data_IF_682030475336
#
_entry.id   IF_682030475336
#
_cell.length_a   1.000
_cell.length_b   1.000
_cell.length_c   1.000
_cell.angle_alpha   90.00
_cell.angle_beta   90.00
_cell.angle_gamma   90.00
#
_symmetry.space_group_name_H-M   'P 1'
#
loop_
_entity.id
_entity.type
_entity.pdbx_description
1 polymer ?
#
# COMPACT_ATOMS: atom_id res chain seq x y z
N UNK A 1 -19.27 -31.75 -15.58
CA UNK A 1 -20.42 -31.75 -14.01
C UNK A 1 -20.74 -30.21 -14.12
N UNK A 2 -21.64 -29.44 -13.95
CA UNK A 2 -22.41 -28.19 -14.17
C UNK A 2 -21.77 -27.46 -12.64
N UNK A 3 -21.25 -26.81 -12.55
CA UNK A 3 -20.90 -26.00 -11.15
C UNK A 3 -22.13 -25.61 -10.66
N UNK A 4 -22.97 -24.49 -11.34
CA UNK A 4 -24.39 -24.03 -11.22
C UNK A 4 -25.54 -25.29 -11.13
N UNK A 5 -26.06 -24.62 -9.92
CA UNK A 5 -27.44 -25.71 -10.07
C UNK A 5 -28.50 -25.51 -11.03
N UNK A 6 -29.01 -26.35 -11.49
CA UNK A 6 -30.12 -26.14 -12.60
C UNK A 6 -31.12 -25.01 -12.34
N UNK A 7 -31.66 -24.91 -10.91
CA UNK A 7 -32.61 -23.75 -10.63
C UNK A 7 -31.97 -22.38 -10.40
N UNK A 8 -30.62 -22.09 -9.87
CA UNK A 8 -29.82 -21.01 -10.03
C UNK A 8 -30.00 -20.58 -11.81
N UNK A 9 -29.53 -21.67 -12.37
CA UNK A 9 -29.15 -20.97 -13.99
C UNK A 9 -31.01 -20.59 -14.33
N UNK A 10 -31.89 -21.37 -14.46
CA UNK A 10 -33.32 -21.16 -13.89
C UNK A 10 -33.52 -19.51 -13.86
N UNK A 11 -33.33 -19.12 -12.48
CA UNK A 11 -33.44 -18.29 -11.85
C UNK A 11 -33.06 -16.93 -12.78
N UNK A 12 -31.80 -16.82 -13.14
CA UNK A 12 -30.54 -15.98 -14.19
C UNK A 12 -31.07 -15.68 -15.31
N UNK A 13 -31.62 -17.19 -15.93
CA UNK A 13 -32.17 -16.73 -17.08
C UNK A 13 -33.72 -16.17 -17.13
N UNK A 14 -34.81 -15.92 -15.90
CA UNK A 14 -35.88 -15.45 -15.91
C UNK A 14 -35.49 -13.97 -16.07
N UNK A 15 -34.39 -13.52 -15.03
CA UNK A 15 -34.03 -12.15 -14.86
C UNK A 15 -33.80 -11.70 -16.55
N UNK A 16 -32.77 -12.04 -17.28
CA UNK A 16 -31.92 -12.04 -18.75
C UNK A 16 -33.62 -11.68 -19.51
N UNK A 17 -34.53 -12.72 -19.57
CA UNK A 17 -35.73 -12.44 -20.55
C UNK A 17 -36.48 -11.05 -19.86
N UNK A 18 -36.79 -10.92 -18.52
CA UNK A 18 -37.63 -9.51 -18.19
C UNK A 18 -36.62 -8.49 -18.68
N UNK A 19 -35.25 -8.32 -18.20
CA UNK A 19 -34.43 -7.22 -18.81
C UNK A 19 -34.52 -7.26 -20.12
N UNK A 20 -34.72 -7.82 -21.18
CA UNK A 20 -35.01 -8.03 -22.70
C UNK A 20 -36.57 -7.42 -23.12
N UNK A 21 -37.32 -8.01 -22.03
CA UNK A 21 -38.84 -7.58 -22.24
C UNK A 21 -38.58 -5.76 -21.71
N UNK A 22 -38.12 -5.55 -20.70
CA UNK A 22 -38.24 -4.16 -20.26
C UNK A 22 -37.31 -3.36 -21.20
N UNK A 23 -36.05 -3.85 -21.68
CA UNK A 23 -35.16 -2.88 -23.15
C UNK A 23 -36.87 -2.78 -24.06
N UNK A 24 -36.89 -4.02 -24.45
CA UNK A 24 -37.97 -3.73 -25.33
C UNK A 24 -39.34 -2.36 -25.49
N UNK A 25 -39.52 -2.35 -24.21
CA UNK A 25 -40.79 -1.81 -23.92
C UNK A 25 -40.90 0.11 -23.76
N UNK A 26 -39.24 0.26 -23.18
CA UNK A 26 -38.41 1.35 -22.74
C UNK A 26 -37.42 1.87 -23.62
N UNK A 27 -36.92 1.09 -24.23
CA UNK A 27 -35.01 1.89 -24.89
C UNK A 27 -35.13 0.47 -26.23
N UNK A 28 -36.11 0.46 -26.56
CA UNK A 28 -36.05 -0.48 -27.81
C UNK A 28 -34.68 -0.46 -28.93
N UNK A 29 -33.86 0.38 -29.06
CA UNK A 29 -33.24 1.06 -29.67
C UNK A 29 -31.56 0.26 -29.29
N UNK A 30 -31.62 -0.36 -27.38
CA UNK A 30 -30.40 -0.92 -26.94
C UNK A 30 -30.54 -2.32 -27.42
N UNK A 31 -31.49 -2.97 -28.24
CA UNK A 31 -31.62 -4.46 -28.97
C UNK A 31 -30.77 -3.97 -30.40
N UNK A 32 -30.06 -5.38 -31.03
CA UNK A 32 -30.00 -5.57 -31.99
C UNK A 32 -31.01 -5.21 -32.83
N UNK A 33 -30.89 -4.50 -34.51
CA UNK A 33 -32.33 -4.29 -35.59
C UNK A 33 -32.66 -5.56 -35.08
N UNK A 34 -32.08 -6.69 -35.65
CA UNK A 34 -32.78 -8.07 -36.30
C UNK A 34 -33.65 -8.63 -34.75
N UNK A 35 -33.73 -8.48 -33.35
CA UNK A 35 -33.83 -8.27 -32.27
C UNK A 35 -35.22 -7.58 -31.86
N UNK A 36 -35.42 -6.53 -32.33
CA UNK A 36 -36.22 -5.63 -32.28
C UNK A 36 -37.69 -5.97 -32.49
N UNK A 37 -37.90 -6.56 -33.68
CA UNK A 37 -38.96 -7.00 -33.94
C UNK A 37 -39.78 -8.01 -33.77
N UNK A 38 -38.97 -9.09 -32.78
CA UNK A 38 -39.38 -10.39 -32.29
C UNK A 38 -40.40 -9.84 -30.32
N UNK A 39 -41.63 -10.27 -30.67
CA UNK A 39 -42.22 -10.07 -29.89
C UNK A 39 -41.53 -11.40 -28.59
N UNK A 40 -40.90 -10.72 -27.58
CA UNK A 40 -40.05 -11.29 -26.26
C UNK A 40 -41.86 -11.52 -25.26
N UNK A 41 -42.75 -11.15 -25.02
CA UNK A 41 -43.28 -11.58 -24.53
C UNK A 41 -44.78 -12.67 -24.28
N UNK A 42 -44.34 -12.84 -26.05
CA UNK A 42 -44.71 -14.44 -26.16
C UNK A 42 -44.39 -15.33 -25.20
N UNK A 43 -44.95 -16.50 -25.41
CA UNK A 43 -44.29 -17.35 -24.28
C UNK A 43 -43.60 -18.45 -25.01
N UNK A 44 -44.13 -18.54 -26.19
CA UNK A 44 -42.77 -19.83 -26.83
C UNK A 44 -40.89 -18.51 -26.99
N UNK A 45 -40.88 -18.01 -27.06
CA UNK A 45 -40.00 -16.94 -27.87
C UNK A 45 -39.30 -16.80 -26.60
N UNK A 46 -39.75 -16.29 -24.91
CA UNK A 46 -39.41 -16.37 -23.93
C UNK A 46 -38.80 -17.75 -23.52
N UNK A 47 -39.66 -18.58 -23.32
CA UNK A 47 -38.96 -20.28 -23.60
C UNK A 47 -37.47 -20.30 -24.39
N UNK A 48 -37.66 -20.20 -25.65
CA UNK A 48 -36.45 -20.42 -26.26
C UNK A 48 -35.12 -19.17 -26.28
N UNK A 49 -35.59 -18.47 -25.32
CA UNK A 49 -34.43 -17.02 -25.11
C UNK A 49 -34.05 -17.59 -23.77
N UNK A 50 -34.66 -18.33 -22.86
CA UNK A 50 -34.49 -19.04 -21.28
C UNK A 50 -33.44 -20.30 -21.47
N UNK A 51 -34.09 -21.04 -22.76
CA UNK A 51 -33.80 -22.43 -22.92
C UNK A 51 -31.85 -22.24 -23.11
N UNK A 52 -32.03 -20.92 -24.79
CA UNK A 52 -30.93 -20.45 -25.17
C UNK A 52 -29.78 -20.07 -24.31
N UNK A 53 -30.02 -19.32 -23.65
CA UNK A 53 -28.89 -18.42 -22.27
C UNK A 53 -28.72 -19.87 -21.00
N UNK A 54 -29.36 -20.85 -21.00
CA UNK A 54 -29.50 -21.77 -19.93
C UNK A 54 -28.09 -22.87 -20.26
N UNK A 55 -28.32 -22.94 -21.77
CA UNK A 55 -27.65 -23.93 -22.48
C UNK A 55 -25.68 -23.48 -22.26
N UNK A 56 -25.99 -22.37 -22.64
CA UNK A 56 -24.57 -21.33 -23.23
C UNK A 56 -24.22 -21.33 -21.43
N UNK A 57 -24.84 -21.03 -20.25
CA UNK A 57 -24.31 -20.47 -19.05
C UNK A 57 -24.25 -21.81 -18.04
N UNK A 58 -24.87 -22.96 -18.19
CA UNK A 58 -24.30 -24.26 -17.66
C UNK A 58 -22.78 -24.79 -18.16
N UNK A 59 -22.00 -24.49 -19.28
CA UNK A 59 -20.53 -24.40 -19.32
C UNK A 59 -19.83 -24.49 -18.41
N UNK A 60 -19.99 -23.41 -18.14
CA UNK A 60 -19.06 -22.04 -17.11
C UNK A 60 -18.91 -23.04 -15.67
N UNK A 61 -17.17 -23.07 -15.11
CA UNK A 61 -17.00 -23.71 -14.10
C UNK A 61 -16.71 -23.20 -12.76
N UNK A 62 -16.60 -21.63 -13.19
CA UNK A 62 -16.73 -20.63 -11.91
C UNK A 62 -17.73 -19.70 -11.90
N UNK A 63 -17.92 -18.66 -10.88
CA UNK A 63 -19.32 -17.65 -11.18
C UNK A 63 -18.64 -16.38 -12.13
N UNK A 64 -16.99 -15.91 -11.66
CA UNK A 64 -16.53 -15.06 -13.17
C UNK A 64 -16.69 -15.63 -14.22
N UNK A 65 -16.74 -16.74 -14.63
CA UNK A 65 -16.65 -17.19 -16.02
C UNK A 65 -18.16 -16.85 -16.23
N UNK A 66 -19.23 -17.13 -15.39
CA UNK A 66 -20.64 -17.04 -15.43
C UNK A 66 -20.68 -15.81 -16.04
N UNK A 67 -20.60 -14.83 -15.17
CA UNK A 67 -20.51 -13.68 -15.56
C UNK A 67 -19.45 -13.02 -17.17
N UNK A 68 -18.89 -12.97 -17.29
CA UNK A 68 -17.96 -13.02 -18.34
C UNK A 68 -18.68 -13.72 -19.81
N UNK A 69 -19.22 -14.65 -19.43
CA UNK A 69 -19.85 -15.58 -20.64
C UNK A 69 -21.02 -15.08 -20.67
N UNK A 70 -22.13 -14.29 -19.82
CA UNK A 70 -23.69 -13.77 -20.02
C UNK A 70 -23.15 -12.57 -20.33
N UNK A 71 -22.01 -11.51 -20.51
CA UNK A 71 -21.62 -10.47 -20.94
C UNK A 71 -21.64 -10.77 -22.29
N UNK A 72 -20.69 -11.64 -22.93
CA UNK A 72 -20.51 -11.83 -23.90
C UNK A 72 -21.44 -12.23 -24.98
N UNK A 73 -22.50 -13.12 -24.56
CA UNK A 73 -23.26 -13.50 -24.65
C UNK A 73 -24.59 -12.29 -25.42
N UNK A 74 -25.24 -11.85 -24.71
CA UNK A 74 -25.67 -10.56 -24.13
C UNK A 74 -25.09 -9.85 -25.39
N UNK A 75 -23.57 -9.22 -25.74
CA UNK A 75 -23.25 -8.37 -26.56
C UNK A 75 -23.96 -8.80 -28.36
N UNK A 76 -24.29 -10.47 -28.09
CA UNK A 76 -25.14 -10.86 -29.29
C UNK A 76 -26.56 -10.90 -29.40
N UNK A 77 -27.46 -9.55 -28.48
CA UNK A 77 -28.83 -9.24 -28.89
C UNK A 77 -28.34 -7.78 -28.15
N UNK A 78 -27.59 -7.36 -27.91
CA UNK A 78 -27.38 -6.00 -27.07
C UNK A 78 -26.79 -4.94 -27.99
N UNK A 79 -26.93 -3.86 -28.28
CA UNK A 79 -25.91 -2.65 -29.09
C UNK A 79 -25.05 -2.27 -27.87
N UNK A 80 -23.84 -1.99 -28.19
CA UNK A 80 -22.75 -1.43 -26.93
C UNK A 80 -23.31 -0.62 -26.26
N UNK A 81 -23.93 0.41 -26.39
CA UNK A 81 -24.91 1.50 -25.59
C UNK A 81 -25.47 1.12 -24.53
N UNK A 82 -26.25 -0.70 -24.82
CA UNK A 82 -26.68 -0.88 -23.59
C UNK A 82 -26.19 -1.28 -22.70
N UNK A 83 -24.97 -1.28 -22.77
CA UNK A 83 -24.04 -1.63 -21.37
C UNK A 83 -23.85 -0.09 -20.23
N UNK A 84 -24.28 0.40 -21.36
CA UNK A 84 -24.37 1.96 -19.61
C UNK A 84 -26.17 2.37 -19.22
N UNK A 85 -26.69 1.25 -19.80
CA UNK A 85 -28.31 1.49 -19.45
C UNK A 85 -28.78 1.32 -17.94
N UNK A 86 -29.41 2.00 -17.08
CA UNK A 86 -29.85 1.47 -16.04
C UNK A 86 -30.22 -0.22 -16.08
N UNK A 87 -31.53 -0.22 -17.01
CA UNK A 87 -31.88 -1.90 -16.90
C UNK A 87 -30.66 -2.80 -17.09
N UNK A 88 -29.79 -2.68 -17.76
CA UNK A 88 -28.78 -3.80 -17.91
C UNK A 88 -27.65 -3.68 -16.43
N UNK A 89 -27.50 -2.53 -15.60
CA UNK A 89 -27.11 -2.80 -14.54
C UNK A 89 -27.64 -3.33 -13.31
N UNK A 90 -29.02 -3.00 -13.90
CA UNK A 90 -30.05 -4.07 -12.56
C UNK A 90 -30.02 -5.39 -12.48
N UNK A 91 -30.00 -5.72 -13.78
CA UNK A 91 -29.80 -7.10 -14.81
C UNK A 91 -28.70 -7.56 -14.16
N UNK A 92 -27.70 -7.08 -14.15
CA UNK A 92 -26.22 -7.75 -13.47
C UNK A 92 -26.12 -7.34 -12.09
N UNK A 93 -26.54 -7.20 -11.53
CA UNK A 93 -27.16 -6.56 -9.99
C UNK A 93 -27.95 -7.70 -9.56
N UNK A 94 -28.86 -7.96 -9.68
CA UNK A 94 -29.58 -9.07 -9.98
C UNK A 94 -29.15 -10.64 -9.78
N UNK A 95 -28.20 -10.66 -10.95
CA UNK A 95 -27.80 -11.96 -10.68
C UNK A 95 -26.40 -12.10 -10.10
N UNK A 96 -25.85 -11.18 -9.38
CA UNK A 96 -24.60 -10.98 -8.48
C UNK A 96 -24.96 -11.30 -7.52
N UNK A 97 -26.41 -10.85 -7.02
CA UNK A 97 -27.20 -11.46 -5.84
C UNK A 97 -27.27 -12.92 -5.93
N UNK A 98 -27.54 -13.55 -6.85
CA UNK A 98 -27.88 -15.11 -7.11
C UNK A 98 -26.59 -15.91 -6.65
N UNK A 99 -25.75 -15.06 -6.26
CA UNK A 99 -24.24 -16.15 -6.06
C UNK A 99 -24.54 -16.56 -4.47
N UNK A 100 -24.76 -17.96 -4.28
CA UNK A 100 -24.53 -18.41 -3.03
C UNK A 100 -23.26 -18.51 -2.20
N UNK A 101 -22.10 -18.23 -3.18
CA UNK A 101 -20.51 -17.81 -2.21
C UNK A 101 -20.79 -16.61 -1.95
N UNK A 102 -21.34 -15.78 -1.97
CA UNK A 102 -21.44 -14.50 -1.72
C UNK A 102 -22.62 -14.50 -0.49
N UNK A 103 -23.35 -15.39 0.11
CA UNK A 103 -24.03 -15.61 1.07
C UNK A 103 -23.86 -15.64 2.27
N UNK A 104 -22.56 -15.76 2.90
CA UNK A 104 -22.09 -15.96 3.71
C UNK A 104 -21.25 -14.15 4.35
N UNK A 105 -21.24 -13.71 3.41
CA UNK A 105 -21.10 -12.46 3.59
C UNK A 105 -22.47 -11.31 3.56
N UNK A 106 -23.58 -11.77 2.40
CA UNK A 106 -24.32 -10.63 2.18
C UNK A 106 -25.91 -11.64 2.71
N UNK A 107 -26.07 -12.48 3.97
CA UNK A 107 -27.48 -13.42 4.29
C UNK A 107 -28.38 -12.33 4.91
N UNK A 108 -28.07 -11.02 4.67
CA UNK A 108 -29.45 -9.88 4.66
C UNK A 108 -30.24 -9.34 3.83
N UNK A 109 -29.74 -9.39 2.58
CA UNK A 109 -30.79 -8.97 1.51
C UNK A 109 -31.61 -9.80 0.71
N UNK A 110 -32.75 -10.25 1.70
CA UNK A 110 -33.88 -9.94 1.02
C UNK A 110 -35.37 -10.80 1.42
N UNK A 111 -35.32 -10.05 2.60
CA UNK A 111 -37.35 -10.15 3.16
C UNK A 111 -37.47 -8.39 2.69
N UNK A 112 -39.17 -8.48 2.94
CA UNK A 112 -39.35 -6.99 1.69
C UNK A 112 -39.36 -6.00 2.49
N UNK A 113 -38.48 -4.99 1.47
CA UNK A 113 -38.45 -3.52 1.43
C UNK A 113 -38.53 -2.61 2.73
N UNK A 114 -37.35 -3.97 3.78
CA UNK A 114 -37.61 -3.02 4.97
C UNK A 114 -36.70 -1.94 5.57
N UNK A 115 -36.64 -0.92 5.07
CA UNK A 115 -35.90 0.42 5.22
C UNK A 115 -34.18 0.07 5.72
N UNK A 116 -33.38 -0.19 5.25
CA UNK A 116 -31.70 -0.08 5.68
C UNK A 116 -31.33 1.05 5.87
N UNK A 117 -30.83 1.28 6.87
CA UNK A 117 -30.22 2.78 7.69
C UNK A 117 -29.68 3.05 6.60
N UNK A 118 -29.30 4.37 6.41
CA UNK A 118 -28.15 4.75 5.15
C UNK A 118 -27.77 5.92 6.01
N UNK A 119 -26.24 6.49 5.48
CA UNK A 119 -25.40 7.45 5.69
C UNK A 119 -25.53 8.75 4.73
N UNK A 120 -25.51 9.40 5.01
CA UNK A 120 -25.35 10.53 3.81
C UNK A 120 -24.12 11.43 4.08
N UNK A 121 -23.15 11.82 3.16
CA UNK A 121 -22.13 12.47 3.21
C UNK A 121 -22.48 13.84 2.82
N UNK A 122 -22.45 15.05 3.40
CA UNK A 122 -22.52 16.37 3.16
C UNK A 122 -21.22 16.88 3.28
N UNK A 123 -20.90 17.47 2.08
CA UNK A 123 -18.95 18.38 1.81
C UNK A 123 -19.22 19.74 1.36
N UNK A 124 -18.89 20.34 2.29
CA UNK A 124 -18.93 21.58 1.69
C UNK A 124 -17.31 21.87 0.94
N UNK A 125 -17.74 21.49 0.04
CA UNK A 125 -16.59 21.63 -1.57
C UNK A 125 -15.70 22.89 -1.51
N UNK A 126 -16.30 23.98 -0.96
CA UNK A 126 -15.54 25.52 -0.96
C UNK A 126 -14.13 24.98 -0.12
N UNK A 127 -14.36 24.69 1.02
CA UNK A 127 -13.81 24.91 2.05
C UNK A 127 -13.29 23.97 2.87
N UNK A 128 -13.62 22.43 1.92
CA UNK A 128 -12.86 21.37 2.56
C UNK A 128 -12.84 20.23 1.43
N UNK A 129 -11.48 19.72 1.34
CA UNK A 129 -11.56 18.59 0.35
C UNK A 129 -11.28 17.34 0.33
N UNK A 130 -11.97 16.64 0.05
CA UNK A 130 -12.16 14.67 0.42
C UNK A 130 -11.47 14.17 -1.04
N UNK A 131 -10.45 13.02 -0.53
CA UNK A 131 -9.87 12.62 -1.26
C UNK A 131 -10.81 11.54 -1.00
N UNK A 132 -10.40 9.93 -2.01
CA UNK A 132 -10.90 8.80 -2.15
C UNK A 132 -10.36 7.90 -0.80
N UNK A 133 -9.30 8.18 -0.38
CA UNK A 133 -8.66 7.29 0.66
C UNK A 133 -9.23 8.18 1.97
N UNK A 134 -10.09 9.44 2.49
CA UNK A 134 -10.56 9.98 3.25
C UNK A 134 -11.99 9.73 3.00
N UNK A 135 -12.43 9.26 2.40
CA UNK A 135 -13.84 9.16 2.34
C UNK A 135 -13.81 7.18 2.68
N UNK A 136 -12.74 6.23 2.29
CA UNK A 136 -12.52 5.16 2.67
C UNK A 136 -12.63 5.03 4.48
N UNK A 137 -11.72 5.94 4.51
CA UNK A 137 -11.58 6.00 6.17
C UNK A 137 -13.13 6.45 6.93
N UNK A 138 -14.07 7.49 6.24
CA UNK A 138 -15.42 7.95 6.91
C UNK A 138 -15.94 6.54 7.03
N UNK A 139 -16.33 5.57 5.69
CA UNK A 139 -16.96 4.45 5.88
C UNK A 139 -16.82 3.20 6.65
N UNK A 140 -15.50 3.77 7.51
CA UNK A 140 -15.11 2.98 8.45
C UNK A 140 -15.64 3.44 9.76
N UNK A 141 -16.02 4.97 10.01
CA UNK A 141 -16.31 5.25 11.30
C UNK A 141 -17.52 5.15 11.36
N UNK A 142 -18.91 5.07 9.98
CA UNK A 142 -20.05 5.04 10.38
C UNK A 142 -20.73 3.56 10.37
N UNK A 143 -21.54 3.36 11.07
CA UNK A 143 -22.54 1.86 11.02
C UNK A 143 -23.13 1.73 9.95
N UNK A 144 -23.90 2.11 8.94
CA UNK A 144 -24.66 2.35 7.97
C UNK A 144 -23.90 2.76 6.81
N UNK A 145 -24.03 2.07 5.48
CA UNK A 145 -23.31 2.41 4.48
C UNK A 145 -23.23 3.72 3.86
N UNK A 146 -22.79 4.60 3.51
CA UNK A 146 -22.66 5.73 2.67
C UNK A 146 -23.50 5.73 1.31
N UNK A 147 -24.50 5.85 1.09
CA UNK A 147 -25.29 5.78 -0.08
C UNK A 147 -25.53 6.88 -0.45
N UNK A 148 -25.56 8.00 -0.27
CA UNK A 148 -25.68 9.58 -1.11
C UNK A 148 -24.82 10.18 -0.41
N UNK A 149 -24.32 11.18 -1.11
CA UNK A 149 -23.32 11.99 -1.58
C UNK A 149 -23.65 13.48 -2.03
N UNK A 150 -23.44 14.70 -0.97
CA UNK A 150 -23.83 15.54 -1.79
C UNK A 150 -22.57 16.87 -1.87
N UNK A 151 -22.44 17.30 -2.60
CA UNK A 151 -21.22 18.76 -2.73
C UNK A 151 -22.02 19.83 -2.75
N UNK A 152 -21.93 21.10 -2.12
CA UNK A 152 -21.78 22.32 -2.31
C UNK A 152 -20.71 23.25 -3.01
N UNK A 153 -20.71 23.96 -3.81
CA UNK A 153 -19.73 24.72 -3.94
C UNK A 153 -20.37 25.56 -5.45
N UNK A 154 -19.69 27.05 -5.04
CA UNK A 154 -19.50 27.59 -6.69
C UNK A 154 -18.79 26.92 -8.14
N UNK A 155 -19.49 26.19 -8.45
CA UNK A 155 -18.49 25.32 -9.54
C UNK A 155 -18.33 25.94 -10.54
N UNK A 156 -18.65 27.02 -11.09
CA UNK A 156 -17.79 27.93 -11.94
C UNK A 156 -16.48 28.28 -11.60
N UNK A 157 -15.91 28.31 -10.33
CA UNK A 157 -14.99 28.33 -9.69
C UNK A 157 -14.03 27.64 -9.03
N UNK A 158 -14.46 26.14 -9.53
CA UNK A 158 -13.64 25.09 -8.74
C UNK A 158 -12.65 24.01 -9.95
N UNK A 159 -12.59 24.64 -10.96
CA UNK A 159 -11.54 24.19 -12.33
C UNK A 159 -12.52 22.52 -12.51
N UNK A 160 -11.74 21.59 -12.38
CA UNK A 160 -11.97 19.81 -12.72
C UNK A 160 -12.52 19.25 -11.23
N UNK A 161 -12.76 19.93 -10.11
CA UNK A 161 -13.16 19.16 -8.89
C UNK A 161 -14.83 18.63 -9.18
N UNK A 162 -15.11 19.49 -9.95
CA UNK A 162 -16.66 19.12 -10.36
C UNK A 162 -17.09 17.67 -10.94
N UNK A 163 -15.77 17.48 -12.15
CA UNK A 163 -16.26 16.18 -12.55
C UNK A 163 -15.45 15.28 -11.56
N UNK A 164 -14.36 15.84 -10.96
CA UNK A 164 -13.70 14.52 -9.96
C UNK A 164 -15.03 13.82 -8.91
N UNK A 165 -15.77 14.96 -8.61
CA UNK A 165 -16.45 15.00 -7.48
C UNK A 165 -18.00 13.74 -8.00
N UNK A 166 -17.73 14.27 -9.33
CA UNK A 166 -19.25 13.87 -10.27
C UNK A 166 -19.11 12.25 -10.58
N UNK A 167 -17.59 11.91 -10.92
CA UNK A 167 -17.01 10.35 -11.27
C UNK A 167 -17.07 9.55 -9.81
N UNK A 168 -17.14 10.51 -8.41
CA UNK A 168 -17.23 9.58 -7.15
C UNK A 168 -18.33 9.23 -7.02
N UNK A 169 -19.18 9.87 -7.53
CA UNK A 169 -20.66 9.64 -7.14
C UNK A 169 -21.56 10.95 -6.87
N UNK A 170 -20.94 12.08 -6.39
CA UNK A 170 -21.56 13.30 -6.29
C UNK A 170 -22.73 13.59 -6.15
N UNK A 171 -23.67 13.69 -5.86
CA UNK A 171 -24.69 15.05 -6.28
C UNK A 171 -24.19 16.49 -6.22
N UNK A 172 -24.08 17.24 -7.19
CA UNK A 172 -23.43 18.74 -7.21
C UNK A 172 -24.63 19.64 -7.12
N UNK A 173 -24.57 20.69 -5.77
CA UNK A 173 -25.56 21.30 -5.85
C UNK A 173 -24.38 22.59 -5.81
N UNK A 174 -25.24 23.74 -7.06
CA UNK A 174 -24.34 25.06 -7.67
C UNK A 174 -24.95 25.79 -6.47
N UNK A 175 -24.02 26.73 -5.95
CA UNK A 175 -24.46 27.75 -5.36
C UNK A 175 -23.54 28.75 -6.09
N UNK A 176 -24.55 30.21 -6.11
CA UNK A 176 -24.01 31.31 -6.48
C UNK A 176 -22.97 31.97 -6.00
N UNK A 177 -21.98 32.92 -6.78
CA UNK A 177 -21.06 33.39 -5.65
C UNK A 177 -21.55 34.58 -4.82
N UNK A 178 -20.57 34.25 -3.48
CA UNK A 178 -20.92 35.17 -2.43
C UNK A 178 -20.52 34.31 -1.50
N UNK A 179 -20.58 35.17 -0.01
CA UNK A 179 -19.99 35.03 0.89
C UNK A 179 -20.61 33.78 1.88
N UNK A 180 -20.77 32.90 2.15
CA UNK A 180 -21.78 31.83 2.95
C UNK A 180 -22.40 31.33 2.04
N UNK A 181 -22.87 31.70 0.74
CA UNK A 181 -23.51 30.60 -0.05
C UNK A 181 -23.92 29.72 0.11
N UNK A 182 -22.44 28.57 0.00
CA UNK A 182 -22.34 27.24 0.06
C UNK A 182 -23.17 26.46 1.42
N UNK A 183 -22.46 28.09 2.65
CA UNK A 183 -23.03 27.39 3.86
C UNK A 183 -24.57 27.47 4.27
N UNK A 184 -25.09 28.46 3.64
CA UNK A 184 -26.28 28.65 3.29
C UNK A 184 -27.63 27.79 3.12
N UNK A 185 -26.58 27.18 1.43
CA UNK A 185 -27.56 26.27 1.06
C UNK A 185 -27.07 24.71 1.51
N UNK A 186 -26.06 24.87 2.13
CA UNK A 186 -25.88 23.70 2.96
C UNK A 186 -26.78 23.37 3.91
N UNK A 187 -26.82 24.28 4.96
CA UNK A 187 -27.77 24.04 5.74
C UNK A 187 -29.39 24.09 5.43
N UNK A 188 -29.64 25.22 4.34
CA UNK A 188 -30.88 24.90 4.01
C UNK A 188 -31.30 23.41 3.60
N UNK A 189 -30.48 22.61 2.74
CA UNK A 189 -30.55 21.22 2.54
C UNK A 189 -30.78 20.46 3.46
N UNK A 190 -29.29 20.34 4.61
CA UNK A 190 -28.89 19.54 5.05
C UNK A 190 -30.15 19.23 6.07
N UNK A 191 -30.72 20.57 6.43
CA UNK A 191 -32.06 20.31 7.16
C UNK A 191 -33.46 19.81 6.71
N UNK A 192 -33.58 19.63 5.56
CA UNK A 192 -34.52 18.55 4.88
C UNK A 192 -34.28 17.12 4.71
N UNK A 193 -32.99 16.30 4.84
CA UNK A 193 -32.48 15.31 4.69
C UNK A 193 -33.44 14.37 5.58
N UNK A 194 -34.28 14.73 6.66
CA UNK A 194 -34.63 13.54 7.44
C UNK A 194 -36.26 13.62 6.47
N UNK A 195 -36.75 14.18 5.77
CA UNK A 195 -37.81 13.89 4.86
C UNK A 195 -37.68 13.84 3.49
N UNK A 196 -36.37 14.03 3.18
CA UNK A 196 -36.09 13.52 1.80
C UNK A 196 -35.65 11.63 1.78
N UNK A 197 -35.21 11.91 2.78
CA UNK A 197 -34.20 10.41 3.05
C UNK A 197 -35.14 9.53 4.13
N UNK A 198 -35.95 8.86 4.35
CA UNK A 198 -36.62 8.34 5.51
C UNK A 198 -35.89 7.07 6.51
N UNK A 199 -34.76 6.92 5.76
CA UNK A 199 -33.85 5.82 5.80
C UNK A 199 -32.42 6.47 6.31
N UNK A 200 -32.24 7.78 6.62
CA UNK A 200 -31.01 8.28 7.26
C UNK A 200 -31.44 7.82 8.47
N UNK A 201 -30.10 7.71 8.90
CA UNK A 201 -29.28 7.34 10.44
C UNK A 201 -28.71 8.26 10.78
N UNK A 202 -27.52 8.12 9.25
CA UNK A 202 -26.06 9.00 10.43
C UNK A 202 -26.15 10.28 9.09
N UNK A 203 -25.46 11.40 9.55
CA UNK A 203 -24.88 12.09 8.35
C UNK A 203 -23.61 12.55 8.74
N UNK A 204 -22.40 12.08 7.67
CA UNK A 204 -21.31 13.14 7.61
C UNK A 204 -21.32 14.69 7.51
N UNK A 205 -21.60 15.88 7.97
CA UNK A 205 -21.48 17.35 7.68
C UNK A 205 -19.80 17.55 7.49
N UNK A 206 -19.39 17.60 6.64
CA UNK A 206 -17.91 17.80 5.76
C UNK A 206 -17.81 19.44 6.29
N UNK A 207 -17.69 20.42 6.78
CA UNK A 207 -16.93 21.44 7.02
C UNK A 207 -16.09 22.06 7.62
N UNK A 208 -15.32 22.91 7.71
CA UNK A 208 -14.50 23.48 8.80
C UNK A 208 -15.05 24.69 9.52
N UNK A 209 -16.31 24.66 8.67
CA UNK A 209 -16.82 26.23 9.62
C UNK A 209 -17.45 25.96 11.09
N UNK A 210 -17.63 26.59 11.79
CA UNK A 210 -18.35 27.05 12.95
C UNK A 210 -20.53 27.05 12.74
N UNK A 211 -20.16 27.56 11.65
CA UNK A 211 -21.71 27.70 10.92
C UNK A 211 -22.61 26.58 11.25
N UNK A 212 -21.63 25.52 10.71
CA UNK A 212 -22.61 24.40 10.50
C UNK A 212 -23.02 23.88 11.99
N UNK A 213 -22.54 23.83 13.01
CA UNK A 213 -23.08 23.24 14.24
C UNK A 213 -24.72 23.88 14.78
N UNK A 214 -24.88 24.68 13.46
CA UNK A 214 -26.68 24.75 13.84
C UNK A 214 -27.45 23.54 12.93
N UNK A 215 -26.97 23.25 11.52
CA UNK A 215 -27.11 22.26 10.93
C UNK A 215 -27.02 20.88 11.60
N UNK A 216 -25.97 20.61 12.13
CA UNK A 216 -25.79 19.30 13.08
C UNK A 216 -26.92 18.93 14.30
N UNK A 217 -26.93 20.41 14.95
CA UNK A 217 -28.19 20.22 15.99
C UNK A 217 -29.44 20.11 15.26
N UNK A 218 -29.72 20.79 13.95
CA UNK A 218 -31.07 20.45 13.75
C UNK A 218 -31.36 18.96 13.14
N UNK A 219 -29.84 18.20 12.48
CA UNK A 219 -30.22 16.58 12.19
C UNK A 219 -30.29 16.16 13.60
N UNK A 220 -29.63 16.23 14.69
CA UNK A 220 -29.63 15.29 15.89
C UNK A 220 -30.93 15.63 16.84
N UNK A 221 -31.40 16.85 16.45
CA UNK A 221 -33.12 16.81 17.07
C UNK A 221 -34.35 16.18 16.12
N UNK A 222 -33.59 15.87 14.94
CA UNK A 222 -34.37 15.00 14.22
C UNK A 222 -34.23 13.31 14.38
N UNK A 223 -33.11 13.35 15.58
CA UNK A 223 -32.50 11.73 16.08
C UNK A 223 -31.79 10.87 14.98
N UNK A 224 -31.26 11.94 14.20
CA UNK A 224 -30.21 11.43 13.14
C UNK A 224 -28.48 11.77 14.02
N UNK A 225 -27.71 10.57 13.76
CA UNK A 225 -26.66 10.82 14.51
C UNK A 225 -25.39 11.24 13.76
N UNK A 226 -24.93 12.40 14.05
CA UNK A 226 -24.18 13.62 12.87
C UNK A 226 -22.70 13.51 13.42
N UNK A 227 -21.47 13.26 12.37
CA UNK A 227 -20.38 13.31 12.10
C UNK A 227 -19.84 14.36 11.48
N UNK A 228 -19.30 15.53 13.10
CA UNK A 228 -18.85 16.65 11.91
C UNK A 228 -17.47 16.26 11.51
N UNK A 229 -17.54 16.54 10.56
CA UNK A 229 -15.76 16.68 9.69
C UNK A 229 -15.12 17.78 9.56
N UNK A 230 -14.11 17.83 10.05
CA UNK A 230 -13.39 19.05 10.00
C UNK A 230 -11.79 19.08 9.02
N UNK A 231 -10.75 20.01 8.52
CA UNK A 231 -9.76 19.78 8.20
C UNK A 231 -8.98 20.94 8.85
N UNK A 232 -7.83 20.29 9.68
CA UNK A 232 -7.17 21.23 10.11
C UNK A 232 -5.49 20.86 9.88
N UNK A 233 -5.24 21.92 8.83
CA UNK A 233 -3.93 21.51 8.34
C UNK A 233 -4.04 20.02 7.36
N UNK A 234 -3.27 19.32 7.75
CA UNK A 234 -2.89 17.86 6.87
C UNK A 234 -3.37 16.63 7.58
N UNK A 235 -4.61 16.89 8.76
CA UNK A 235 -5.68 15.68 9.35
C UNK A 235 -6.80 16.60 9.02
N UNK A 236 -7.75 15.36 9.06
CA UNK A 236 -9.14 15.19 9.32
C UNK A 236 -9.36 14.78 10.78
N UNK A 237 -10.46 15.72 11.15
CA UNK A 237 -11.00 15.34 12.26
C UNK A 237 -12.45 15.13 12.21
N UNK A 238 -12.76 13.94 12.86
CA UNK A 238 -14.23 13.34 12.69
C UNK A 238 -14.60 13.23 14.59
N UNK A 239 -15.93 14.51 14.50
CA UNK A 239 -16.52 14.12 15.61
C UNK A 239 -17.68 13.86 16.02
N UNK A 240 -17.94 12.44 16.45
CA UNK A 240 -19.14 11.77 16.88
C UNK A 240 -19.85 12.48 17.60
N UNK A 241 -20.66 12.76 17.95
CA UNK A 241 -21.97 14.17 17.99
C UNK A 241 -22.70 13.06 19.25
N UNK A 242 -22.81 11.96 19.30
CA UNK A 242 -23.45 11.06 20.25
C UNK A 242 -22.24 10.63 21.44
N UNK A 243 -21.63 10.20 20.78
CA UNK A 243 -20.03 9.65 21.80
C UNK A 243 -19.05 10.98 22.57
N UNK A 244 -19.80 11.76 21.94
CA UNK A 244 -18.44 13.06 22.37
C UNK A 244 -17.19 12.94 22.05
N UNK A 245 -16.93 11.80 21.04
CA UNK A 245 -15.65 11.29 20.59
C UNK A 245 -15.42 11.56 18.86
N UNK A 246 -14.23 11.90 19.55
CA UNK A 246 -13.00 12.30 17.96
C UNK A 246 -12.27 11.41 17.81
N UNK A 247 -11.96 11.14 16.23
CA UNK A 247 -11.07 10.57 15.41
C UNK A 247 -9.83 11.58 14.98
N UNK A 248 -9.27 11.02 14.93
CA UNK A 248 -8.00 12.39 13.83
C UNK A 248 -7.59 11.16 12.77
N UNK A 249 -7.60 11.67 11.72
CA UNK A 249 -7.11 10.54 10.29
C UNK A 249 -6.10 11.81 9.20
N UNK A 250 -4.89 11.40 9.47
CA UNK A 250 -4.02 12.00 8.59
C UNK A 250 -4.20 11.60 6.86
N UNK A 251 -4.54 13.02 6.27
CA UNK A 251 -4.62 13.24 4.85
C UNK A 251 -3.46 12.11 4.02
N UNK A 252 -2.23 12.52 4.64
CA UNK A 252 -1.18 11.14 3.87
C UNK A 252 -1.41 10.07 4.42
N UNK A 253 -1.12 8.71 3.94
CA UNK A 253 -1.25 7.57 3.24
C UNK A 253 0.03 7.15 4.57
N UNK A 254 -0.18 6.42 5.49
CA UNK A 254 0.46 6.17 6.63
C UNK A 254 2.07 5.28 5.62
N UNK A 255 2.83 5.73 6.17
CA UNK A 255 4.02 5.49 5.55
C UNK A 255 4.49 4.59 5.71
N UNK A 256 4.39 4.28 4.43
CA UNK A 256 5.04 2.16 4.16
C UNK A 256 6.21 2.08 4.59
N UNK A 257 6.06 0.84 5.78
CA UNK A 257 7.55 1.03 6.29
C UNK A 257 8.44 0.63 5.83
N UNK A 258 9.44 1.52 5.44
CA UNK A 258 10.48 0.77 4.38
C UNK A 258 11.21 -0.85 4.96
N UNK A 259 12.04 -1.56 3.79
CA UNK A 259 12.82 -2.37 4.87
C UNK A 259 13.69 -2.12 5.67
N UNK A 260 14.42 -3.26 6.09
CA UNK A 260 15.66 -2.89 6.19
C UNK A 260 16.54 -2.20 5.90
N UNK A 261 16.68 -3.21 4.50
CA UNK A 261 17.72 -2.54 3.81
C UNK A 261 17.68 -0.54 3.36
N UNK A 262 16.64 -0.27 2.96
CA UNK A 262 16.39 1.01 2.75
C UNK A 262 16.16 1.70 3.17
N UNK A 263 16.06 1.53 4.94
CA UNK A 263 16.01 2.14 5.95
C UNK A 263 17.22 2.41 5.98
N UNK A 264 18.00 1.30 5.91
CA UNK A 264 20.15 1.76 6.42
C UNK A 264 20.13 2.89 5.04
N UNK A 265 20.10 2.34 3.95
CA UNK A 265 20.18 3.22 2.77
C UNK A 265 20.04 4.52 3.15
N UNK A 266 18.42 5.42 3.29
CA UNK A 266 17.65 6.37 3.67
C UNK A 266 18.91 7.11 4.87
N UNK A 267 18.92 6.31 5.88
CA UNK A 267 20.01 6.60 7.07
C UNK A 267 21.34 7.16 6.39
N UNK A 268 21.65 6.23 5.54
CA UNK A 268 23.47 6.62 5.15
C UNK A 268 22.78 7.71 4.58
N UNK A 269 22.31 7.83 3.82
CA UNK A 269 21.97 9.04 2.63
C UNK A 269 21.95 10.44 3.57
N UNK A 270 21.03 10.70 4.65
CA UNK A 270 21.17 11.62 5.63
C UNK A 270 22.54 11.93 5.97
N UNK A 271 22.62 11.03 6.50
CA UNK A 271 24.26 11.15 7.30
C UNK A 271 25.30 11.69 6.08
N UNK A 272 25.39 11.15 4.93
CA UNK A 272 26.06 12.29 4.15
C UNK A 272 25.65 13.42 3.69
N UNK A 273 24.55 14.00 3.44
CA UNK A 273 23.95 14.88 3.18
C UNK A 273 24.58 15.85 4.59
N UNK A 274 24.24 15.52 5.88
CA UNK A 274 24.15 16.09 7.46
C UNK A 274 25.78 16.72 7.37
N UNK A 275 26.55 15.15 6.91
CA UNK A 275 28.19 15.76 6.72
C UNK A 275 28.32 17.02 5.80
N UNK A 276 28.40 17.24 4.61
CA UNK A 276 28.12 18.20 4.21
C UNK A 276 28.15 19.23 4.17
N UNK A 277 26.54 19.47 4.72
CA UNK A 277 26.40 20.50 5.25
C UNK A 277 26.96 21.28 6.65
N UNK A 278 27.10 20.55 7.46
CA UNK A 278 27.76 21.02 8.47
C UNK A 278 29.39 21.16 8.16
N UNK A 279 29.67 20.63 7.67
CA UNK A 279 31.56 20.31 7.50
C UNK A 279 32.40 19.22 9.01
N UNK A 280 30.94 18.46 8.93
CA UNK A 280 31.01 17.95 10.43
C UNK A 280 31.22 15.83 10.42
N UNK A 281 32.23 15.11 10.41
CA UNK A 281 31.94 13.87 10.38
C UNK A 281 31.19 13.31 10.99
N UNK A 282 30.74 13.31 12.62
CA UNK A 282 30.04 12.90 13.10
C UNK A 282 28.68 13.96 13.05
N UNK A 283 27.64 13.04 13.34
CA UNK A 283 26.27 13.55 13.15
C UNK A 283 25.44 13.07 14.36
N UNK A 284 24.87 14.21 15.34
CA UNK A 284 24.27 14.05 16.11
C UNK A 284 23.09 12.52 15.98
N UNK A 285 22.79 11.57 16.73
CA UNK A 285 21.46 10.80 16.31
C UNK A 285 20.00 11.43 16.77
N UNK A 286 20.10 12.23 17.46
CA UNK A 286 19.01 13.10 17.66
C UNK A 286 18.55 14.17 16.48
N UNK A 287 19.50 14.56 15.76
CA UNK A 287 19.29 15.51 14.47
C UNK A 287 19.09 14.99 13.48
N UNK A 288 19.46 13.49 13.63
CA UNK A 288 19.30 12.42 12.34
C UNK A 288 17.98 12.07 12.58
N UNK A 289 17.41 11.84 13.54
CA UNK A 289 16.25 11.44 13.97
C UNK A 289 15.39 12.87 13.46
N UNK A 290 15.46 13.84 13.71
CA UNK A 290 14.38 15.06 13.50
C UNK A 290 14.97 15.29 11.57
N UNK A 291 15.27 14.47 10.97
CA UNK A 291 15.87 15.15 9.74
C UNK A 291 15.24 13.36 9.52
N UNK A 292 15.21 12.36 9.73
CA UNK A 292 14.44 11.75 9.40
C UNK A 292 12.95 11.48 9.34
N UNK A 293 12.70 11.73 10.56
CA UNK A 293 11.12 12.56 10.33
C UNK A 293 10.54 13.52 9.41
N UNK A 294 11.18 14.29 9.31
CA UNK A 294 10.94 15.57 8.61
C UNK A 294 10.98 15.17 6.97
N UNK A 295 12.04 14.04 6.68
CA UNK A 295 12.04 13.63 5.23
C UNK A 295 11.14 12.62 4.86
N UNK A 296 10.82 11.74 5.77
CA UNK A 296 10.40 10.45 5.47
C UNK A 296 8.69 10.30 6.81
N UNK A 297 8.52 11.09 6.91
CA UNK A 297 7.24 11.39 8.62
C UNK A 297 7.06 9.96 9.23
N UNK A 298 7.85 9.04 9.24
CA UNK A 298 8.44 8.33 10.04
C UNK A 298 9.62 8.54 11.10
N UNK A 299 9.36 7.93 12.36
CA UNK A 299 10.57 8.22 13.19
C UNK A 299 11.46 6.77 12.80
N UNK A 300 12.92 7.38 13.23
CA UNK A 300 13.99 5.73 13.54
C UNK A 300 13.44 5.19 14.52
N UNK A 301 12.97 5.51 15.78
CA UNK A 301 12.20 4.65 16.85
C UNK A 301 11.16 3.59 15.79
N UNK A 302 10.09 4.42 15.04
CA UNK A 302 9.04 3.61 14.97
C UNK A 302 9.03 2.57 14.10
N UNK A 303 9.83 2.53 12.63
CA UNK A 303 10.88 1.66 12.33
C UNK A 303 11.69 0.36 13.06
N UNK A 304 12.19 0.84 13.92
CA UNK A 304 13.16 -0.29 14.79
C UNK A 304 12.34 -0.84 15.33
N UNK A 305 11.35 -0.23 16.10
CA UNK A 305 9.80 -1.02 17.10
C UNK A 305 8.87 -2.13 15.98
N UNK A 306 9.04 -1.37 14.88
CA UNK A 306 8.24 -2.65 13.94
C UNK A 306 9.07 -3.78 13.15
N UNK A 307 10.54 -3.38 12.79
CA UNK A 307 11.40 -5.21 12.74
C UNK A 307 12.19 -5.15 13.64
N UNK A 308 12.67 -4.88 14.98
CA UNK A 308 13.38 -4.69 15.81
C UNK A 308 12.45 -4.75 17.23
N UNK A 309 11.89 -5.31 17.52
CA UNK A 309 11.16 -4.66 19.06
C UNK A 309 11.60 -4.90 20.31
N UNK A 310 11.65 -4.02 21.04
CA UNK A 310 12.30 -3.52 21.98
C UNK A 310 13.84 -3.69 22.01
N UNK A 311 14.28 -3.08 20.56
CA UNK A 311 15.78 -3.07 20.65
C UNK A 311 15.87 -1.34 20.29
N UNK A 312 16.52 -0.35 20.50
CA UNK A 312 16.93 0.96 20.19
C UNK A 312 18.06 1.07 19.10
N UNK A 313 17.92 2.37 18.54
CA UNK A 313 19.14 2.53 17.42
C UNK A 313 20.58 2.20 17.72
N UNK A 314 20.74 2.65 19.18
CA UNK A 314 22.16 1.97 19.40
C UNK A 314 22.62 0.57 18.62
N UNK A 315 20.82 -0.19 19.22
CA UNK A 315 21.44 -1.76 19.47
C UNK A 315 20.77 -2.19 18.10
N UNK A 316 20.54 -1.95 17.41
CA UNK A 316 20.38 -1.50 15.22
C UNK A 316 21.73 -1.47 14.62
N UNK A 317 21.86 -0.18 14.93
CA UNK A 317 23.30 0.26 14.30
C UNK A 317 24.35 -0.28 14.50
N UNK A 318 24.71 -1.08 15.48
CA UNK A 318 26.05 -1.32 15.94
C UNK A 318 26.29 -2.71 15.30
N UNK A 319 24.57 -3.25 14.76
CA UNK A 319 24.94 -4.78 13.87
C UNK A 319 25.22 -4.14 12.16
N UNK A 320 25.65 -2.78 12.22
CA UNK A 320 25.52 -2.50 10.99
C UNK A 320 27.07 -2.01 10.30
N UNK A 321 28.20 -2.14 11.29
CA UNK A 321 29.29 -1.75 10.87
C UNK A 321 30.14 -1.27 9.62
N UNK A 322 29.68 -1.78 8.48
CA UNK A 322 29.95 -1.68 7.34
C UNK A 322 29.99 -0.01 7.02
N UNK A 323 28.41 -0.01 7.40
CA UNK A 323 27.34 1.09 6.78
C UNK A 323 27.24 1.97 7.66
N UNK A 324 27.58 1.79 9.35
CA UNK A 324 27.42 3.52 9.98
C UNK A 324 28.20 2.73 11.07
N UNK A 325 28.83 3.94 11.66
CA UNK A 325 29.64 3.83 12.82
C UNK A 325 28.82 4.78 13.87
N UNK A 326 28.88 4.15 15.16
CA UNK A 326 28.23 5.15 16.23
C UNK A 326 29.34 5.16 17.43
N UNK A 327 29.29 6.11 18.06
CA UNK A 327 30.46 6.36 19.17
C UNK A 327 29.49 7.51 20.05
N UNK A 328 30.19 7.19 21.36
CA UNK A 328 28.84 7.36 22.61
C UNK A 328 30.40 7.45 23.70
N UNK A 329 29.78 8.99 23.91
CA UNK A 329 31.49 9.37 24.80
C UNK A 329 31.11 8.28 26.41
N UNK A 330 29.74 8.55 26.88
CA UNK A 330 29.65 7.71 28.61
C UNK A 330 28.08 7.18 27.83
N UNK A 331 27.44 6.33 28.87
CA UNK A 331 26.39 6.24 28.63
C UNK A 331 25.02 6.72 28.49
N UNK A 332 25.29 8.26 29.07
CA UNK A 332 24.21 9.36 29.28
C UNK A 332 24.57 10.28 28.12
N UNK A 333 25.89 10.32 27.69
CA UNK A 333 26.18 11.21 26.47
C UNK A 333 25.32 10.92 25.28
N UNK A 334 25.10 11.75 24.43
CA UNK A 334 24.29 12.37 23.11
C UNK A 334 25.17 10.63 22.35
N UNK A 335 24.53 10.16 21.53
CA UNK A 335 24.73 9.26 20.43
C UNK A 335 25.12 9.74 19.20
N UNK A 336 26.36 9.12 18.47
CA UNK A 336 26.70 10.36 17.59
C UNK A 336 27.18 8.92 16.37
N UNK A 337 26.64 9.34 15.53
CA UNK A 337 26.89 8.56 13.50
C UNK A 337 27.00 8.89 13.13
N UNK A 338 28.46 8.16 12.36
CA UNK A 338 28.67 8.73 10.98
C UNK A 338 29.27 7.94 10.19
N UNK A 339 29.32 7.78 9.03
CA UNK A 339 29.82 6.89 7.76
C UNK A 339 31.26 7.52 7.50
N UNK A 340 32.26 6.24 7.40
CA UNK A 340 33.09 6.73 6.21
C UNK A 340 33.29 5.87 4.98
N UNK A 341 33.47 6.97 3.88
CA UNK A 341 33.49 6.57 2.72
C UNK A 341 34.80 5.67 2.06
N UNK A 342 35.44 4.87 2.27
CA UNK A 342 36.18 4.48 0.80
C UNK A 342 36.21 5.35 -0.10
N UNK A 343 37.33 5.94 0.33
CA UNK A 343 38.11 7.14 -0.70
C UNK A 343 38.73 6.21 -1.80
N UNK A 344 38.41 5.58 -2.65
CA UNK A 344 39.31 4.90 -3.69
C UNK A 344 38.94 6.60 -4.47
N UNK A 345 41.07 7.03 -4.64
CA UNK A 345 40.80 8.05 -5.11
C UNK A 345 40.56 8.09 -6.86
N UNK A 346 39.66 9.41 -6.59
CA UNK A 346 38.99 9.50 -8.29
C UNK A 346 40.07 9.90 -9.50
N UNK A 347 40.56 8.92 -10.39
CA UNK A 347 40.79 9.86 -11.50
C UNK A 347 39.84 10.67 -12.30
N UNK A 348 39.78 11.81 -12.36
CA UNK A 348 39.48 12.38 -13.49
C UNK A 348 39.75 11.70 -15.07
N UNK A 349 39.01 11.69 -15.89
CA UNK A 349 38.82 11.52 -16.76
C UNK A 349 38.62 9.63 -17.28
N UNK A 350 37.58 9.22 -17.95
CA UNK A 350 37.12 8.95 -19.14
C UNK A 350 36.12 8.22 -19.46
N UNK A 351 34.83 8.81 -20.02
CA UNK A 351 33.84 8.03 -20.68
C UNK A 351 34.20 6.75 -21.57
N UNK A 352 33.96 5.50 -20.95
CA UNK A 352 34.12 4.38 -21.31
C UNK A 352 33.16 3.30 -20.97
N UNK A 353 32.10 3.17 -21.31
CA UNK A 353 31.48 1.75 -21.23
C UNK A 353 31.41 0.62 -19.70
N UNK A 354 30.90 0.68 -19.34
CA UNK A 354 30.96 -0.50 -18.25
C UNK A 354 29.90 -1.78 -18.66
N UNK A 355 30.68 -2.46 -19.40
CA UNK A 355 30.47 -3.94 -19.74
C UNK A 355 31.56 -4.99 -18.60
N UNK A 356 30.57 -5.72 -18.45
CA UNK A 356 30.92 -6.80 -16.89
C UNK A 356 32.48 -6.82 -17.06
N UNK A 357 33.42 -7.14 -16.61
CA UNK A 357 34.68 -8.63 -16.19
C UNK A 357 34.31 -8.66 -15.06
N UNK A 358 33.02 -9.74 -14.90
CA UNK A 358 33.83 -11.05 -13.42
C UNK A 358 34.31 -11.95 -14.48
N UNK A 359 35.57 -11.90 -13.47
CA UNK A 359 36.73 -12.98 -13.85
C UNK A 359 37.81 -13.25 -12.75
N UNK A 360 36.93 -14.22 -11.82
CA UNK A 360 37.90 -15.67 -11.62
C UNK A 360 37.51 -16.30 -10.56
N UNK A 361 37.02 -17.85 -11.23
CA UNK A 361 36.19 -18.58 -10.73
C UNK A 361 36.39 -18.97 -9.19
N UNK A 362 35.04 -18.88 -8.70
CA UNK A 362 34.78 -19.14 -7.10
C UNK A 362 34.84 -20.69 -7.38
N UNK A 363 35.86 -20.99 -6.89
CA UNK A 363 36.21 -22.90 -6.95
C UNK A 363 35.36 -22.85 -5.14
N UNK A 364 34.12 -23.59 -5.32
CA UNK A 364 33.57 -24.31 -4.12
C UNK A 364 34.46 -25.09 -3.06
N UNK A 365 34.25 -24.18 -1.84
CA UNK A 365 35.26 -24.40 -0.91
C UNK A 365 34.42 -25.93 0.21
N UNK A 366 34.85 -27.02 -0.44
CA UNK A 366 34.51 -28.63 0.15
C UNK A 366 35.61 -28.72 1.03
N UNK A 367 36.48 -28.45 1.54
CA UNK A 367 37.50 -28.76 2.24
C UNK A 367 38.28 -27.94 3.23
N UNK A 368 39.08 -28.25 4.50
CA UNK A 368 39.92 -27.43 5.17
C UNK A 368 41.31 -26.97 3.99
N UNK A 369 41.57 -27.88 3.06
CA UNK A 369 42.43 -27.35 2.20
C UNK A 369 42.07 -25.59 1.10
N UNK A 370 40.67 -26.37 0.61
CA UNK A 370 40.32 -25.14 0.46
C UNK A 370 39.85 -24.01 0.86
N UNK A 371 39.30 -23.73 2.16
CA UNK A 371 39.54 -22.80 2.82
C UNK A 371 40.64 -22.35 3.68
N UNK A 372 41.96 -23.03 3.60
CA UNK A 372 42.87 -22.47 3.66
C UNK A 372 43.60 -21.84 2.07
N UNK A 373 43.38 -22.17 1.25
CA UNK A 373 43.82 -22.04 -0.22
C UNK A 373 42.97 -20.67 -0.62
N UNK A 374 41.88 -20.34 -0.26
CA UNK A 374 40.65 -19.16 -0.39
C UNK A 374 40.89 -17.93 0.52
N UNK A 375 41.59 -17.95 2.04
CA UNK A 375 41.99 -17.99 2.79
C UNK A 375 43.56 -16.84 2.35
N UNK A 376 44.07 -17.60 1.63
CA UNK A 376 45.44 -17.61 1.18
C UNK A 376 45.39 -16.17 -0.19
N UNK A 377 44.50 -16.68 -0.83
CA UNK A 377 44.30 -15.68 -2.12
C UNK A 377 43.63 -14.03 -1.70
N UNK A 378 42.64 -14.23 -0.69
CA UNK A 378 42.44 -13.23 0.20
C UNK A 378 43.66 -11.96 0.39
N UNK A 379 44.57 -12.71 1.16
CA UNK A 379 45.21 -12.36 2.19
C UNK A 379 46.46 -11.95 1.00
N UNK A 380 46.45 -12.66 -0.01
CA UNK A 380 47.49 -12.43 -1.49
C UNK A 380 47.12 -10.72 -2.04
N UNK A 381 45.40 -10.35 -2.63
CA UNK A 381 45.43 -9.58 -2.97
C UNK A 381 45.41 -8.71 -2.09
N UNK A 382 45.26 -8.99 -0.94
CA UNK A 382 44.89 -7.57 0.39
C UNK A 382 46.18 -6.87 0.40
N UNK A 383 47.30 -8.08 0.04
CA UNK A 383 48.87 -7.92 0.56
C UNK A 383 49.56 -7.02 -0.54
N UNK A 384 49.12 -7.39 -2.35
CA UNK A 384 49.48 -6.32 -3.65
C UNK A 384 49.25 -4.95 -3.14
N UNK A 385 47.68 -4.33 -2.78
CA UNK A 385 47.19 -3.34 -2.46
C UNK A 385 47.66 -2.79 -1.62
N UNK A 386 48.34 -2.98 -0.51
CA UNK A 386 48.45 -2.04 0.56
C UNK A 386 49.97 -2.20 1.35
N UNK A 387 50.92 -3.11 0.59
CA UNK A 387 52.18 -3.70 1.06
C UNK A 387 52.21 -4.07 2.87
N UNK A 388 51.46 -4.56 3.36
CA UNK A 388 51.15 -4.93 4.33
C UNK A 388 51.55 -6.35 4.54
N UNK A 389 52.09 -7.10 5.45
CA UNK A 389 52.44 -8.21 5.90
C UNK A 389 51.65 -9.34 6.48
N UNK A 390 50.69 -8.53 7.57
CA UNK A 390 49.67 -9.15 8.10
C UNK A 390 48.24 -8.53 8.32
N UNK A 391 47.31 -9.05 7.95
CA UNK A 391 46.07 -8.38 8.25
C UNK A 391 45.32 -8.85 9.41
N UNK A 392 44.07 -7.26 10.05
CA UNK A 392 43.46 -8.01 10.71
C UNK A 392 42.61 -8.57 10.59
N UNK A 393 42.42 -9.88 11.21
CA UNK A 393 41.54 -11.46 11.03
C UNK A 393 39.70 -11.16 10.99
N UNK A 394 39.26 -9.59 11.27
CA UNK A 394 37.99 -8.81 11.15
C UNK A 394 38.07 -8.52 9.26
N UNK A 395 39.06 -7.65 9.27
CA UNK A 395 39.12 -7.72 7.59
C UNK A 395 39.24 -8.86 6.56
N UNK A 396 39.86 -9.74 6.99
CA UNK A 396 39.90 -11.00 6.14
C UNK A 396 38.50 -11.87 6.29
N UNK A 397 37.81 -11.80 7.63
CA UNK A 397 36.20 -12.12 7.74
C UNK A 397 35.35 -11.22 7.02
N UNK A 398 35.40 -9.85 7.02
CA UNK A 398 34.73 -8.93 5.89
C UNK A 398 34.84 -9.69 4.86
N UNK A 399 36.25 -9.65 4.04
CA UNK A 399 36.69 -10.02 2.42
C UNK A 399 36.25 -11.26 1.86
N UNK A 400 35.85 -12.25 3.03
CA UNK A 400 35.91 -13.49 2.93
C UNK A 400 33.83 -13.71 2.55
N UNK A 401 33.45 -12.38 3.34
CA UNK A 401 31.62 -12.32 3.08
C UNK A 401 31.29 -12.15 1.94
N UNK A 402 32.28 -11.15 1.83
CA UNK A 402 32.06 -10.54 0.11
C UNK A 402 32.29 -11.19 -1.07
N UNK A 403 32.90 -12.02 -1.13
CA UNK A 403 33.39 -12.96 -2.19
C UNK A 403 32.74 -14.49 -1.97
N UNK A 404 32.72 -15.07 -0.73
CA UNK A 404 31.74 -16.21 -0.70
C UNK A 404 30.18 -16.17 -0.17
N UNK A 405 29.74 -15.11 0.32
CA UNK A 405 28.47 -15.20 0.34
C UNK A 405 27.81 -14.97 1.96
N UNK A 406 28.76 -15.78 2.57
CA UNK A 406 28.89 -16.25 4.21
C UNK A 406 29.92 -16.43 4.89
N UNK A 407 29.89 -15.92 6.36
CA UNK A 407 31.07 -15.77 7.17
C UNK A 407 31.99 -17.06 7.22
N UNK A 408 33.31 -16.82 7.44
CA UNK A 408 34.55 -17.61 7.58
C UNK A 408 33.99 -18.86 8.65
N UNK A 409 33.50 -18.25 9.76
CA UNK A 409 32.95 -18.80 11.07
C UNK A 409 32.01 -19.76 10.42
N UNK A 410 31.19 -19.92 9.50
CA UNK A 410 29.85 -20.47 9.37
C UNK A 410 30.73 -21.68 8.25
N UNK A 411 31.33 -21.05 7.55
CA UNK A 411 32.08 -22.29 6.24
C UNK A 411 33.02 -23.21 7.63
N UNK A 412 33.68 -22.54 8.50
CA UNK A 412 34.38 -23.73 9.51
C UNK A 412 33.94 -24.52 10.16
N UNK A 413 32.36 -24.17 10.42
CA UNK A 413 31.15 -24.98 11.11
C UNK A 413 30.32 -25.99 10.03
N UNK A 414 30.41 -25.85 8.58
CA UNK A 414 30.10 -26.50 7.39
C UNK A 414 31.16 -27.50 7.39
N UNK A 415 32.64 -27.63 7.49
CA UNK A 415 33.56 -28.33 7.19
C UNK A 415 33.62 -29.13 8.41
N UNK A 416 32.94 -29.13 9.63
CA UNK A 416 33.32 -30.12 11.01
C UNK A 416 34.87 -29.56 11.50
N UNK A 417 35.03 -28.62 10.97
CA UNK A 417 36.72 -28.14 11.78
C UNK A 417 36.72 -27.70 12.95
N UNK A 418 37.33 -28.48 13.87
CA UNK A 418 37.15 -27.89 15.20
C UNK A 418 38.12 -27.45 16.30
N UNK A 419 37.19 -26.42 16.83
CA UNK A 419 38.20 -25.27 17.08
C UNK A 419 37.38 -23.85 16.77
N UNK A 420 38.34 -22.60 17.21
CA UNK A 420 37.60 -21.46 16.69
C UNK A 420 38.34 -21.14 15.58
N UNK A 421 37.87 -19.75 14.99
CA UNK A 421 38.30 -19.16 13.86
C UNK A 421 40.03 -19.02 14.09
N UNK A 422 40.45 -18.27 15.18
CA UNK A 422 42.64 -18.71 15.61
C UNK A 422 43.13 -19.83 15.31
N UNK A 423 41.78 -20.38 16.23
CA UNK A 423 42.56 -22.25 16.08
C UNK A 423 42.76 -22.64 14.87
N UNK A 424 42.10 -22.57 13.68
CA UNK A 424 41.68 -22.89 12.76
C UNK A 424 42.71 -22.36 11.62
N UNK A 425 43.19 -21.29 11.85
CA UNK A 425 43.92 -20.09 11.21
C UNK A 425 45.43 -20.93 11.83
N UNK A 426 45.67 -21.02 12.86
CA UNK A 426 46.97 -21.45 13.21
C UNK A 426 47.29 -22.82 12.91
N UNK A 427 46.69 -23.52 12.70
CA UNK A 427 46.48 -25.60 11.94
C UNK A 427 46.81 -25.02 10.41
N UNK A 428 46.92 -23.71 9.64
CA UNK A 428 47.17 -23.95 8.47
C UNK A 428 48.60 -23.40 8.24
N UNK A 429 49.28 -24.11 7.38
CA UNK A 429 50.54 -24.57 6.96
C UNK A 429 50.96 -22.97 5.94
N UNK A 430 50.11 -22.40 5.30
CA UNK A 430 50.49 -21.15 4.30
C UNK A 430 50.62 -19.85 5.28
N UNK A 431 49.92 -20.16 6.82
CA UNK A 431 49.86 -18.67 6.92
C UNK A 431 50.47 -18.71 8.58
N UNK A 432 51.24 -17.41 8.91
CA UNK A 432 51.08 -16.56 9.85
C UNK A 432 50.45 -16.06 10.99
N UNK A 433 50.07 -16.23 11.86
CA UNK A 433 49.40 -15.35 13.22
C UNK A 433 50.26 -14.56 13.90
N UNK A 434 50.19 -13.27 14.30
CA UNK A 434 50.71 -12.82 15.29
C UNK A 434 49.64 -12.09 16.24
N UNK A 435 49.87 -11.50 17.81
CA UNK A 435 48.86 -10.37 18.47
C UNK A 435 49.36 -9.39 18.37
N UNK A 436 48.65 -8.80 18.25
CA UNK A 436 49.02 -7.08 18.54
C UNK A 436 48.41 -6.75 19.18
N UNK A 437 48.32 -6.27 20.57
CA UNK A 437 47.61 -6.03 21.61
C UNK A 437 46.48 -6.68 21.97
N UNK A 438 44.80 -6.21 21.47
CA UNK A 438 43.93 -7.26 21.81
C UNK A 438 43.47 -7.78 20.38
N UNK A 439 44.08 -7.50 19.49
CA UNK A 439 43.61 -8.06 18.05
C UNK A 439 44.65 -8.95 17.62
N UNK A 440 44.12 -9.85 16.74
CA UNK A 440 44.43 -11.07 16.18
C UNK A 440 44.97 -10.18 14.57
N UNK A 441 45.94 -10.75 14.17
CA UNK A 441 46.26 -10.39 12.51
C UNK A 441 47.11 -12.22 12.31
N UNK A 442 47.20 -11.70 10.54
CA UNK A 442 47.11 -12.87 10.22
C UNK A 442 47.93 -12.28 8.63
N UNK A 443 48.88 -13.45 8.22
CA UNK A 443 49.82 -12.87 6.89
C UNK A 443 49.86 -14.81 6.23
N UNK A 444 50.62 -14.39 4.79
CA UNK A 444 50.98 -15.47 4.53
C UNK A 444 52.47 -15.96 4.56
N UNK A 445 52.48 -16.91 5.12
CA UNK A 445 54.00 -17.45 5.21
C UNK A 445 55.11 -16.91 3.66
N UNK A 446 55.69 -16.27 3.83
CA UNK A 446 56.78 -16.60 2.87
C UNK A 446 57.38 -18.05 2.77
N UNK A 447 57.28 -18.51 1.94
CA UNK A 447 58.20 -19.88 1.46
C UNK A 447 59.80 -19.37 0.91
N UNK A 448 60.44 -19.75 2.04
CA UNK A 448 61.93 -20.50 2.34
C UNK A 448 62.05 -21.14 1.32
N UNK A 449 63.07 -20.59 0.20
CA UNK A 449 63.65 -21.27 -0.89
C UNK A 449 64.03 -22.76 -0.61
#
# INVERSE_FOLDING_TARGET
MSYHDSALLQKISVEICQSIIAIQQQQPELLIAKYRTINWQISTNKSALSAKFRAILSQTQSWDELLQKLQSSLKAVLVPAAFDSQILSDLISAIEQLNSENINVNANHLLPRQSANITILLLDAENLQLNTNTEKFLTTICDSPIQVKIAFANWSNRGKLDLELHERGYDLIHVPAGRDNADGKMIAVGSSIHERYPHVKEVFVCSSDKVMTNLCNTLQQNGILVYQVSQHGENIKVFNSATSETVNYSLKPVPEIPSIEQFIFQVKSLIKSQQKQTASYWVKLSILSKLFKSKHQLTISQIITHHFPGKKAKDVFINYPSEIVIHQIDEKSELYVTIFEDHQPQSEDSQANVQATISSELSAINSAADLEQAIKNILTDLSKLDNQQFVDISILGSKFYQQYGQPITEQIKQLQISGSFVKFLHSCNSLQIQQVGKRWEVGVKKSEL
#
